data_IF_361955539188
#
_entry.id   IF_361955539188
#
_cell.length_a   1.000
_cell.length_b   1.000
_cell.length_c   1.000
_cell.angle_alpha   90.00
_cell.angle_beta   90.00
_cell.angle_gamma   90.00
#
_symmetry.space_group_name_H-M   'P 1'
#
loop_
_entity.id
_entity.type
_entity.pdbx_description
1 polymer ?
#
# COMPACT_ATOMS: atom_id res chain seq x y z
N UNK A 1 8.99 -16.86 -35.08
CA UNK A 1 8.20 -18.31 -35.19
C UNK A 1 6.75 -17.68 -34.77
N UNK A 2 6.12 -18.08 -35.23
CA UNK A 2 4.65 -17.57 -35.45
C UNK A 2 3.78 -18.94 -34.43
N UNK A 3 2.84 -18.20 -33.15
CA UNK A 3 1.95 -19.06 -32.75
C UNK A 3 0.83 -20.05 -33.85
N UNK A 4 0.33 -20.93 -33.50
CA UNK A 4 -0.80 -21.37 -34.49
C UNK A 4 -2.10 -20.71 -33.58
N UNK A 5 -3.18 -20.52 -34.32
CA UNK A 5 -4.33 -20.13 -33.63
C UNK A 5 -4.92 -20.92 -32.67
N UNK A 6 -4.74 -22.45 -32.82
CA UNK A 6 -5.05 -23.14 -31.49
C UNK A 6 -4.39 -23.64 -30.04
N UNK A 7 -3.07 -22.81 -30.23
CA UNK A 7 -1.80 -22.67 -29.38
C UNK A 7 -2.56 -21.16 -28.73
N UNK A 8 -2.65 -19.87 -29.68
CA UNK A 8 -3.42 -18.86 -29.14
C UNK A 8 -4.97 -19.27 -28.41
N UNK A 9 -5.31 -19.82 -28.77
CA UNK A 9 -6.76 -19.85 -28.32
C UNK A 9 -6.93 -20.37 -26.81
N UNK A 10 -5.99 -21.62 -26.76
CA UNK A 10 -5.48 -22.22 -25.39
C UNK A 10 -4.88 -21.35 -24.46
N UNK A 11 -4.04 -20.74 -24.86
CA UNK A 11 -3.07 -20.00 -23.78
C UNK A 11 -4.31 -18.76 -23.36
N UNK A 12 -4.89 -18.06 -24.25
CA UNK A 12 -5.95 -17.01 -24.19
C UNK A 12 -7.27 -17.72 -22.99
N UNK A 13 -7.76 -18.93 -23.26
CA UNK A 13 -8.42 -19.30 -22.37
C UNK A 13 -7.89 -19.40 -21.21
N UNK A 14 -7.07 -20.31 -20.83
CA UNK A 14 -6.25 -20.68 -19.54
C UNK A 14 -6.02 -19.28 -18.82
N UNK A 15 -5.49 -18.64 -19.52
CA UNK A 15 -5.08 -17.02 -19.05
C UNK A 15 -6.33 -16.82 -18.30
N UNK A 16 -7.77 -16.58 -19.46
CA UNK A 16 -8.78 -15.97 -18.75
C UNK A 16 -9.44 -16.81 -17.68
N UNK A 17 -9.88 -18.18 -17.20
CA UNK A 17 -9.93 -19.03 -16.17
C UNK A 17 -9.23 -19.01 -14.93
N UNK A 18 -7.90 -18.84 -14.91
CA UNK A 18 -6.77 -18.06 -14.06
C UNK A 18 -6.91 -17.04 -13.66
N UNK A 19 -6.63 -16.87 -12.30
CA UNK A 19 -7.13 -15.33 -11.13
C UNK A 19 -6.00 -14.96 -10.66
N UNK A 20 -5.69 -13.73 -10.28
CA UNK A 20 -5.24 -12.92 -9.37
C UNK A 20 -3.55 -13.35 -9.84
N UNK A 21 -2.51 -13.70 -8.61
CA UNK A 21 -1.34 -13.81 -9.24
C UNK A 21 -0.86 -15.93 -9.95
N UNK A 22 -2.32 -17.02 -9.94
CA UNK A 22 -1.93 -17.53 -10.83
C UNK A 22 -1.66 -17.52 -12.08
N UNK A 23 -3.25 -16.61 -12.41
CA UNK A 23 -2.72 -16.06 -13.96
C UNK A 23 -1.54 -15.23 -14.58
N UNK A 24 -1.13 -14.00 -13.88
CA UNK A 24 0.26 -13.63 -13.94
C UNK A 24 1.12 -14.73 -14.13
N UNK A 25 1.75 -15.75 -13.08
CA UNK A 25 2.67 -16.56 -13.06
C UNK A 25 2.65 -17.98 -14.34
N UNK A 26 1.55 -17.80 -14.61
CA UNK A 26 1.06 -18.64 -15.92
C UNK A 26 1.55 -17.73 -17.07
N UNK A 27 1.09 -16.37 -17.47
CA UNK A 27 1.82 -15.64 -18.36
C UNK A 27 2.88 -15.56 -18.72
N UNK A 28 3.46 -15.24 -17.00
CA UNK A 28 5.12 -15.25 -16.94
C UNK A 28 5.99 -16.26 -17.39
N UNK A 29 5.68 -17.62 -16.95
CA UNK A 29 6.49 -18.90 -17.38
C UNK A 29 6.26 -19.23 -18.94
N UNK A 30 4.68 -19.16 -19.49
CA UNK A 30 4.69 -19.14 -21.00
C UNK A 30 5.54 -18.08 -21.29
N UNK A 31 5.79 -16.63 -21.33
CA UNK A 31 6.43 -15.92 -21.99
C UNK A 31 7.91 -16.46 -21.61
N UNK A 32 8.90 -17.12 -21.03
CA UNK A 32 9.88 -17.23 -20.30
C UNK A 32 10.20 -18.24 -21.20
N UNK A 33 9.05 -19.05 -21.44
CA UNK A 33 9.29 -20.35 -22.47
C UNK A 33 9.04 -20.70 -23.87
N UNK A 34 8.67 -19.19 -24.45
CA UNK A 34 8.91 -18.49 -25.74
C UNK A 34 10.13 -18.16 -25.70
N UNK A 35 11.39 -17.83 -24.93
CA UNK A 35 12.30 -17.72 -25.25
C UNK A 35 12.94 -16.38 -25.48
N UNK A 36 14.21 -15.95 -26.35
CA UNK A 36 14.36 -14.72 -26.70
C UNK A 36 13.16 -14.27 -27.62
N UNK A 37 12.73 -12.81 -27.57
CA UNK A 37 11.68 -12.17 -28.60
C UNK A 37 9.98 -12.58 -27.40
N UNK A 38 10.04 -13.45 -26.99
CA UNK A 38 8.91 -13.84 -26.21
C UNK A 38 7.84 -13.25 -26.08
N UNK A 39 8.63 -12.23 -25.18
CA UNK A 39 7.79 -11.02 -24.56
C UNK A 39 6.52 -10.32 -25.64
N UNK A 40 7.77 -9.99 -27.03
CA UNK A 40 7.30 -8.96 -28.23
C UNK A 40 5.85 -10.13 -28.71
N UNK A 41 6.69 -11.18 -29.25
CA UNK A 41 5.38 -12.29 -29.11
C UNK A 41 4.15 -12.32 -28.80
N UNK A 42 3.91 -12.24 -27.16
CA UNK A 42 3.31 -12.20 -26.53
C UNK A 42 2.16 -10.72 -26.24
N UNK A 43 3.57 -9.49 -26.34
CA UNK A 43 2.11 -8.69 -26.91
C UNK A 43 1.54 -8.33 -27.84
N UNK A 44 1.92 -9.17 -29.07
CA UNK A 44 1.39 -9.04 -30.20
C UNK A 44 0.68 -10.12 -30.56
N UNK A 45 0.71 -11.60 -30.43
CA UNK A 45 -0.26 -12.29 -30.36
C UNK A 45 -1.24 -12.37 -29.05
N UNK A 46 -0.98 -12.12 -28.22
CA UNK A 46 -1.73 -12.81 -27.12
C UNK A 46 -2.25 -11.76 -26.02
N UNK A 47 -2.20 -10.03 -26.90
CA UNK A 47 -2.22 -8.98 -26.34
C UNK A 47 -1.91 -8.98 -24.46
N UNK A 48 -0.83 -9.45 -24.07
CA UNK A 48 -0.17 -9.42 -23.01
C UNK A 48 0.44 -8.40 -22.77
N UNK A 49 -0.35 -7.52 -21.95
CA UNK A 49 0.68 -6.08 -21.75
C UNK A 49 2.39 -6.69 -20.76
N UNK A 50 2.79 -5.91 -21.05
CA UNK A 50 5.06 -5.89 -20.04
C UNK A 50 4.58 -5.22 -18.71
N UNK A 51 3.13 -4.90 -18.11
CA UNK A 51 3.37 -4.26 -17.33
C UNK A 51 2.99 -5.84 -15.76
N UNK A 52 1.58 -6.24 -16.89
CA UNK A 52 1.24 -7.74 -15.97
C UNK A 52 2.45 -8.90 -16.07
N UNK A 53 3.25 -8.99 -17.12
CA UNK A 53 4.13 -9.95 -17.71
C UNK A 53 5.55 -9.55 -16.82
N UNK A 54 5.75 -8.43 -16.21
CA UNK A 54 6.95 -8.35 -15.45
C UNK A 54 6.25 -8.17 -13.49
N UNK A 55 5.18 -8.44 -13.46
CA UNK A 55 4.79 -8.89 -11.71
C UNK A 55 4.42 -10.01 -11.58
N UNK A 56 4.09 -10.70 -13.24
CA UNK A 56 4.17 -12.35 -13.18
C UNK A 56 5.25 -13.02 -13.01
N UNK A 57 6.83 -12.19 -13.94
CA UNK A 57 8.05 -12.96 -13.53
C UNK A 57 8.58 -12.54 -12.52
N UNK A 58 8.24 -11.75 -11.97
CA UNK A 58 8.97 -11.51 -10.47
C UNK A 58 8.22 -12.24 -9.53
N UNK A 59 7.07 -12.57 -9.11
CA UNK A 59 6.18 -13.88 -8.65
C UNK A 59 6.90 -15.30 -8.88
N UNK A 60 7.07 -15.52 -10.34
CA UNK A 60 8.28 -16.31 -10.65
C UNK A 60 9.43 -16.79 -10.00
N UNK A 61 10.30 -15.61 -10.05
CA UNK A 61 11.52 -15.55 -9.30
C UNK A 61 11.25 -15.47 -8.08
N UNK A 62 10.70 -15.05 -7.02
CA UNK A 62 10.31 -15.49 -5.85
C UNK A 62 9.93 -16.68 -5.22
N UNK A 63 9.18 -17.52 -5.96
CA UNK A 63 8.65 -18.90 -5.93
C UNK A 63 9.98 -19.90 -6.23
N UNK A 64 11.10 -19.33 -7.18
CA UNK A 64 11.65 -20.32 -7.60
C UNK A 64 13.63 -19.93 -6.44
N UNK A 65 12.80 -19.42 -5.78
CA UNK A 65 13.88 -18.61 -4.84
C UNK A 65 13.74 -19.71 -3.25
N UNK A 66 12.52 -20.22 -3.05
CA UNK A 66 11.84 -21.12 -2.09
C UNK A 66 11.21 -22.13 -2.95
N UNK A 67 11.82 -23.31 -2.92
CA UNK A 67 11.00 -24.52 -4.14
C UNK A 67 10.69 -25.38 -3.01
N UNK A 68 9.31 -25.88 -2.93
CA UNK A 68 8.99 -26.48 -2.29
C UNK A 68 7.15 -26.52 -1.65
N UNK A 69 6.64 -27.86 -1.77
CA UNK A 69 5.09 -27.99 -1.29
C UNK A 69 4.32 -26.92 -0.44
N UNK A 70 4.90 -26.86 1.05
CA UNK A 70 5.09 -25.88 2.02
C UNK A 70 5.00 -24.47 1.53
N UNK A 71 6.29 -24.28 0.27
CA UNK A 71 6.26 -22.70 0.06
C UNK A 71 5.17 -22.46 -0.96
N UNK A 72 5.07 -23.15 -1.44
CA UNK A 72 3.54 -23.45 -2.47
C UNK A 72 2.06 -22.97 -1.86
N UNK A 73 1.82 -23.58 -0.17
CA UNK A 73 0.71 -23.50 0.07
C UNK A 73 0.75 -22.51 1.07
N UNK A 74 1.74 -21.27 0.88
CA UNK A 74 1.77 -19.97 1.64
C UNK A 74 0.56 -19.03 0.79
N UNK A 75 0.03 -18.90 1.59
CA UNK A 75 -1.26 -17.77 1.51
C UNK A 75 -0.56 -16.09 2.07
N UNK A 76 -0.86 -15.19 1.32
CA UNK A 76 -0.89 -13.46 1.92
C UNK A 76 -1.45 -13.40 3.37
N UNK A 77 -2.39 -14.01 3.66
CA UNK A 77 -2.74 -14.09 4.31
C UNK A 77 -2.07 -14.52 6.20
N UNK A 78 -0.96 -16.03 5.68
CA UNK A 78 -0.18 -16.12 6.23
C UNK A 78 1.05 -15.45 6.70
N UNK A 79 1.22 -15.02 5.42
CA UNK A 79 3.02 -13.97 5.43
C UNK A 79 2.09 -12.53 6.02
N UNK A 80 1.22 -11.86 6.07
CA UNK A 80 0.48 -11.08 6.86
C UNK A 80 0.58 -11.36 8.72
N UNK A 81 -0.09 -12.89 8.50
CA UNK A 81 0.06 -12.72 10.04
C UNK A 81 1.30 -12.96 10.68
N UNK A 82 2.19 -13.86 10.11
CA UNK A 82 3.99 -13.65 10.51
C UNK A 82 4.28 -12.46 10.75
N UNK A 83 3.87 -11.46 9.99
CA UNK A 83 4.58 -10.28 9.97
C UNK A 83 3.90 -9.23 11.26
N UNK A 84 2.41 -9.57 11.17
CA UNK A 84 1.55 -8.78 12.49
C UNK A 84 1.85 -9.79 14.37
N UNK A 85 2.56 -10.50 14.27
CA UNK A 85 2.72 -11.15 15.25
C UNK A 85 4.56 -10.34 15.26
N UNK A 86 5.30 -10.43 14.63
CA UNK A 86 6.79 -10.19 13.95
C UNK A 86 6.37 -8.91 15.21
N UNK A 87 5.23 -7.53 14.00
CA UNK A 87 5.26 -6.42 14.77
C UNK A 87 4.69 -5.97 15.83
N UNK A 88 4.32 -7.32 16.35
CA UNK A 88 3.98 -7.39 18.38
C UNK A 88 5.47 -7.89 18.91
N UNK A 89 5.94 -8.29 18.55
CA UNK A 89 7.44 -8.77 19.32
C UNK A 89 8.01 -7.60 19.49
N UNK A 90 8.20 -6.51 18.38
CA UNK A 90 9.55 -5.63 18.23
C UNK A 90 8.19 -4.19 18.77
N UNK A 91 7.06 -4.63 19.29
CA UNK A 91 6.66 -2.91 19.60
C UNK A 91 7.30 -2.33 21.13
N UNK A 92 6.99 -1.06 20.91
CA UNK A 92 8.04 -0.65 21.85
C UNK A 92 9.38 -0.18 21.42
N UNK A 93 9.81 -0.77 20.60
CA UNK A 93 11.09 -0.89 19.91
C UNK A 93 10.83 0.24 18.72
N UNK A 94 11.41 1.35 18.85
CA UNK A 94 11.40 2.16 17.77
C UNK A 94 11.89 1.38 16.24
N UNK A 95 11.23 0.97 15.65
CA UNK A 95 12.15 0.08 14.12
C UNK A 95 11.38 0.46 13.40
N UNK A 96 12.10 0.60 11.77
CA UNK A 96 11.35 1.16 10.48
C UNK A 96 10.41 -0.36 10.25
N UNK A 97 9.25 0.10 9.88
CA UNK A 97 8.79 -0.56 9.20
C UNK A 97 9.59 -1.95 7.96
N UNK A 98 10.55 -1.34 7.53
CA UNK A 98 11.26 -1.83 6.92
C UNK A 98 11.57 -3.12 7.18
N UNK A 99 11.93 -3.01 8.25
CA UNK A 99 12.77 -4.30 9.48
C UNK A 99 11.79 -4.86 10.06
N UNK A 100 10.75 -4.48 10.47
CA UNK A 100 9.75 -5.52 10.87
C UNK A 100 9.46 -6.39 9.59
N UNK A 101 9.48 -5.88 8.14
CA UNK A 101 9.26 -6.92 7.32
C UNK A 101 10.62 -8.06 7.04
N UNK A 102 11.45 -7.91 6.98
CA UNK A 102 12.79 -8.23 7.21
C UNK A 102 12.74 -9.75 8.50
N UNK A 103 12.72 -8.58 9.16
CA UNK A 103 12.41 -10.23 10.28
C UNK A 103 10.90 -10.79 9.69
N UNK A 104 9.90 -10.62 9.17
CA UNK A 104 8.65 -10.92 9.16
C UNK A 104 9.22 -12.53 8.02
N UNK A 105 9.92 -12.35 7.25
CA UNK A 105 10.51 -12.83 5.76
C UNK A 105 11.27 -13.59 6.86
N UNK A 106 12.75 -13.10 7.40
CA UNK A 106 13.33 -14.45 8.13
C UNK A 106 12.39 -15.65 9.30
N UNK A 107 11.89 -15.51 9.78
CA UNK A 107 10.78 -15.95 10.67
C UNK A 107 9.96 -17.13 9.75
N UNK A 108 9.20 -16.16 8.45
CA UNK A 108 8.93 -17.11 7.72
C UNK A 108 9.40 -18.21 7.15
N UNK A 109 10.30 -17.76 6.73
CA UNK A 109 11.79 -18.44 6.18
C UNK A 109 11.85 -20.15 6.90
N UNK A 110 12.14 -19.87 8.37
CA UNK A 110 12.61 -20.64 9.52
C UNK A 110 11.39 -21.43 9.90
N UNK A 111 10.12 -21.03 10.03
CA UNK A 111 8.86 -21.79 9.88
C UNK A 111 8.45 -22.78 9.07
N UNK A 112 9.13 -22.04 7.73
CA UNK A 112 9.31 -23.49 6.55
C UNK A 112 10.27 -24.81 6.71
N UNK A 113 11.73 -24.36 8.02
CA UNK A 113 12.35 -25.53 7.99
C UNK A 113 13.55 -24.98 7.35
N UNK A 114 13.76 -23.06 6.87
CA UNK A 114 15.02 -22.72 6.22
C UNK A 114 15.68 -21.55 6.98
N UNK A 115 17.15 -21.34 7.52
CA UNK A 115 17.42 -20.57 8.34
C UNK A 115 18.55 -19.97 7.19
N UNK A 116 17.94 -19.13 6.35
CA UNK A 116 18.56 -18.46 4.75
C UNK A 116 18.39 -16.93 4.88
N UNK A 117 19.36 -16.03 6.13
CA UNK A 117 19.07 -14.75 6.10
C UNK A 117 19.56 -14.01 4.92
N UNK A 118 20.16 -14.34 3.79
CA UNK A 118 20.46 -13.89 2.97
C UNK A 118 19.12 -13.97 1.85
N UNK A 119 18.25 -14.75 1.84
CA UNK A 119 17.39 -14.95 0.74
C UNK A 119 16.12 -13.69 1.88
N UNK A 120 16.09 -13.75 2.93
CA UNK A 120 15.37 -12.74 3.85
C UNK A 120 15.25 -11.54 3.29
N UNK A 121 16.77 -11.16 3.23
CA UNK A 121 17.35 -9.99 2.17
C UNK A 121 16.43 -10.01 1.00
N UNK A 122 16.76 -10.59 0.20
CA UNK A 122 16.18 -10.08 -1.10
C UNK A 122 14.78 -10.77 -1.55
N UNK A 123 14.03 -10.75 -0.82
CA UNK A 123 12.53 -11.23 -0.36
C UNK A 123 12.35 -9.79 -0.49
N UNK A 124 12.58 -9.33 0.77
CA UNK A 124 12.32 -8.01 1.46
C UNK A 124 12.76 -7.18 0.26
N UNK A 125 13.94 -6.70 -0.54
CA UNK A 125 13.91 -5.90 -1.52
C UNK A 125 13.43 -5.78 -2.54
N UNK A 126 12.93 -7.64 -3.45
CA UNK A 126 12.04 -7.79 -3.98
C UNK A 126 10.65 -7.42 -3.55
N UNK A 127 10.20 -7.21 -2.51
CA UNK A 127 8.97 -6.75 -2.27
C UNK A 127 8.66 -5.43 -1.95
N UNK A 128 9.94 -4.44 -1.51
CA UNK A 128 10.13 -2.97 -1.55
C UNK A 128 9.85 -2.47 -3.22
N UNK A 129 11.30 -2.84 -3.98
CA UNK A 129 10.46 -2.79 -5.39
C UNK A 129 9.34 -2.86 -5.68
N UNK A 130 7.94 -4.01 -5.57
CA UNK A 130 6.89 -3.63 -6.23
C UNK A 130 5.95 -3.20 -5.12
N UNK A 131 6.32 -3.13 -4.08
CA UNK A 131 5.46 -1.94 -3.22
C UNK A 131 5.51 -0.39 -4.06
N UNK A 132 6.54 -0.03 -4.28
CA UNK A 132 7.13 1.16 -4.54
C UNK A 132 6.85 1.63 -5.90
N UNK A 133 7.37 0.72 -6.81
CA UNK A 133 7.25 0.55 -8.23
C UNK A 133 5.98 1.12 -9.09
N UNK A 134 4.37 1.51 -8.40
CA UNK A 134 3.57 2.25 -8.89
C UNK A 134 2.71 1.71 -7.81
N UNK A 135 2.39 3.14 -6.78
CA UNK A 135 0.87 2.88 -5.93
C UNK A 135 0.31 4.13 -6.50
N UNK A 136 -0.84 3.66 -6.85
CA UNK A 136 -1.99 4.00 -7.65
C UNK A 136 -2.52 5.01 -6.84
N UNK A 137 -2.87 6.07 -6.78
CA UNK A 137 -4.02 7.06 -5.81
C UNK A 137 -5.38 6.70 -6.54
N UNK A 138 -6.14 7.16 -5.54
CA UNK A 138 -7.52 6.90 -5.65
C UNK A 138 -8.01 8.16 -6.99
N UNK A 139 -8.71 7.70 -7.72
CA UNK A 139 -9.16 9.16 -8.91
C UNK A 139 -9.77 10.44 -8.25
N UNK A 140 -10.10 10.23 -7.19
CA UNK A 140 -10.47 11.71 -6.47
C UNK A 140 -9.11 12.53 -6.13
N UNK A 141 -7.96 11.60 -5.78
CA UNK A 141 -6.74 12.32 -4.73
C UNK A 141 -6.96 13.89 -5.68
N UNK A 142 -6.44 13.65 -7.28
CA UNK A 142 -5.90 14.76 -7.83
C UNK A 142 -7.22 16.32 -7.80
N UNK A 143 -8.13 15.94 -8.61
CA UNK A 143 -9.28 16.53 -7.85
C UNK A 143 -9.36 17.17 -6.81
N UNK A 144 -9.21 16.63 -5.75
CA UNK A 144 -9.65 17.16 -4.30
C UNK A 144 -8.33 18.35 -3.87
N UNK A 145 -6.80 18.04 -3.93
CA UNK A 145 -6.09 18.56 -4.13
C UNK A 145 -5.82 19.39 -4.00
N UNK A 146 -5.95 19.75 -5.56
CA UNK A 146 -6.14 20.94 -7.02
C UNK A 146 -7.52 21.91 -6.28
N UNK A 147 -8.18 21.42 -5.96
CA UNK A 147 -9.89 22.24 -5.38
C UNK A 147 -9.51 23.10 -4.17
N UNK A 148 -8.31 22.30 -3.20
CA UNK A 148 -7.90 22.78 -1.85
C UNK A 148 -6.28 23.85 -1.86
N UNK A 149 -5.88 23.28 -3.15
CA UNK A 149 -4.41 24.25 -3.30
C UNK A 149 -4.89 25.69 -3.35
N UNK A 150 -3.79 26.82 -2.45
CA UNK A 150 -4.03 28.01 -2.62
C UNK A 150 -5.17 28.66 -1.46
N UNK A 151 -6.15 27.75 -1.54
CA UNK A 151 -7.22 28.03 0.07
C UNK A 151 -6.91 27.00 1.12
N UNK A 152 -6.28 26.23 1.50
CA UNK A 152 -5.80 25.73 2.55
C UNK A 152 -4.02 25.25 2.61
N UNK A 153 -3.14 25.28 3.88
CA UNK A 153 -2.11 24.87 3.71
C UNK A 153 -1.97 23.06 3.75
N UNK A 154 -2.00 22.31 3.30
CA UNK A 154 -2.52 20.97 2.80
C UNK A 154 -1.13 20.51 3.48
N UNK A 155 -0.77 19.41 4.91
CA UNK A 155 -0.33 18.33 5.02
C UNK A 155 -0.16 16.82 5.03
N UNK A 156 0.30 16.13 4.97
CA UNK A 156 0.19 14.65 4.66
C UNK A 156 0.72 14.56 6.56
N UNK A 157 0.38 13.81 6.89
CA UNK A 157 0.37 12.66 7.97
C UNK A 157 0.45 11.29 8.22
N UNK A 158 1.26 10.55 8.18
CA UNK A 158 1.41 9.07 8.25
C UNK A 158 1.90 8.08 9.18
N UNK A 159 1.37 6.84 9.43
CA UNK A 159 1.72 5.68 10.65
C UNK A 159 2.79 4.89 8.98
N UNK A 160 2.76 5.16 7.63
CA UNK A 160 3.37 4.33 6.89
C UNK A 160 4.68 4.94 6.79
N UNK A 161 5.42 4.37 5.27
CA UNK A 161 6.60 4.53 4.94
C UNK A 161 6.46 5.06 3.46
N UNK A 162 5.29 6.16 3.12
CA UNK A 162 5.29 6.07 1.47
C UNK A 162 5.29 7.81 1.44
N UNK A 163 6.32 8.00 0.72
CA UNK A 163 6.76 9.36 0.58
C UNK A 163 5.72 10.03 -0.62
N UNK A 164 5.45 11.23 -0.96
CA UNK A 164 4.51 11.86 -1.61
C UNK A 164 4.90 11.28 -3.16
N UNK A 165 6.28 11.73 -3.58
CA UNK A 165 7.14 11.60 -4.79
C UNK A 165 7.02 10.22 -5.51
N UNK A 166 6.94 9.20 -4.49
CA UNK A 166 6.68 7.77 -4.96
C UNK A 166 4.92 7.18 -5.15
N UNK A 167 4.04 8.73 -5.02
CA UNK A 167 2.42 8.46 -5.18
C UNK A 167 2.31 9.31 -6.65
N UNK A 168 3.44 10.07 -7.09
CA UNK A 168 3.36 11.38 -7.96
C UNK A 168 2.79 12.66 -7.37
N UNK A 169 2.89 12.61 -6.14
CA UNK A 169 2.90 13.70 -5.18
C UNK A 169 3.89 14.97 -5.10
N UNK A 170 5.02 15.25 -5.78
CA UNK A 170 6.16 15.58 -4.83
C UNK A 170 5.11 17.36 -5.27
N UNK A 171 6.15 17.76 -3.94
CA UNK A 171 6.00 19.74 -3.34
C UNK A 171 4.85 19.37 -3.18
N UNK A 172 3.50 18.43 -3.34
CA UNK A 172 2.33 18.84 -2.89
C UNK A 172 1.71 19.45 -1.77
N UNK A 173 2.39 19.10 -0.47
CA UNK A 173 2.63 19.26 1.15
C UNK A 173 3.39 20.10 0.96
N UNK A 174 3.19 21.37 2.17
CA UNK A 174 3.37 21.99 2.52
C UNK A 174 4.68 21.52 3.76
N UNK A 175 3.85 20.34 4.54
CA UNK A 175 5.00 19.54 5.48
C UNK A 175 4.34 18.13 5.34
N UNK A 176 4.80 17.55 6.41
CA UNK A 176 5.32 15.80 5.86
C UNK A 176 5.38 15.78 7.47
N UNK A 177 4.30 14.58 8.11
CA UNK A 177 5.03 13.61 9.41
C UNK A 177 4.67 12.17 9.44
N UNK A 178 5.66 11.38 9.66
CA UNK A 178 5.78 9.86 9.17
C UNK A 178 6.42 9.51 10.82
N UNK A 179 5.30 8.41 11.21
CA UNK A 179 6.16 8.13 12.55
C UNK A 179 7.16 7.38 12.60
N UNK A 180 7.56 6.66 11.99
CA UNK A 180 9.25 6.61 11.74
C UNK A 180 9.98 7.40 12.08
N UNK A 181 9.90 8.51 12.09
CA UNK A 181 10.61 9.55 11.83
C UNK A 181 10.54 10.45 13.62
N UNK A 182 9.95 10.33 14.23
CA UNK A 182 9.58 10.64 15.24
C UNK A 182 9.03 9.80 16.67
N UNK A 183 9.28 8.61 16.21
CA UNK A 183 9.43 7.24 17.46
C UNK A 183 7.47 7.32 17.75
N UNK A 184 7.05 8.02 17.49
CA UNK A 184 5.59 8.39 18.14
C UNK A 184 4.33 7.77 16.45
N UNK A 185 3.43 7.67 16.58
CA UNK A 185 2.15 6.81 15.86
C UNK A 185 0.75 7.43 16.38
N UNK A 186 0.40 7.45 15.13
CA UNK A 186 -1.05 7.44 15.66
C UNK A 186 -1.91 6.22 16.08
N UNK A 187 -2.87 6.13 16.82
CA UNK A 187 -3.79 7.20 17.68
C UNK A 187 -2.68 8.54 19.05
N UNK A 188 -1.32 7.87 18.90
CA UNK A 188 -0.85 8.45 19.97
C UNK A 188 -1.10 9.93 20.17
N UNK A 189 -1.61 11.00 21.16
CA UNK A 189 -1.34 12.24 21.28
C UNK A 189 -0.21 13.08 20.99
N UNK A 190 1.00 12.45 21.05
CA UNK A 190 2.39 13.32 21.08
C UNK A 190 1.95 13.58 19.27
N UNK A 191 2.12 12.20 18.55
CA UNK A 191 1.92 12.37 16.62
C UNK A 191 1.27 13.29 16.35
N UNK A 192 -0.20 13.82 16.87
CA UNK A 192 -1.01 14.95 16.47
C UNK A 192 -0.26 16.28 16.65
N UNK A 193 0.34 16.41 18.27
CA UNK A 193 1.17 17.74 19.00
C UNK A 193 2.35 18.07 18.07
N UNK A 194 2.60 16.78 17.39
CA UNK A 194 4.00 17.12 16.31
C UNK A 194 3.44 17.55 15.21
N UNK A 195 2.24 16.98 14.23
CA UNK A 195 1.75 17.34 13.56
C UNK A 195 1.40 19.47 13.40
N UNK A 196 0.75 19.21 14.94
CA UNK A 196 0.33 20.77 15.02
C UNK A 196 2.13 21.48 15.29
N UNK A 197 2.85 21.35 15.57
CA UNK A 197 4.07 21.83 15.32
C UNK A 197 4.38 22.33 13.96
N UNK A 198 5.00 21.15 13.01
CA UNK A 198 5.02 21.58 12.15
C UNK A 198 3.77 22.40 11.10
N UNK A 199 2.68 21.90 11.46
CA UNK A 199 1.58 22.84 10.65
C UNK A 199 1.56 24.75 11.33
N UNK A 200 2.57 24.82 12.40
CA UNK A 200 2.25 25.95 12.97
C UNK A 200 1.16 26.38 13.31
N UNK A 201 0.11 25.49 13.75
CA UNK A 201 -1.35 26.03 13.77
C UNK A 201 -1.61 25.43 15.09
N UNK A 202 -3.19 26.14 15.58
CA UNK A 202 -3.42 25.48 16.49
C UNK A 202 -4.73 24.15 16.23
N UNK A 203 -5.19 23.85 17.14
CA UNK A 203 -6.03 22.47 17.25
C UNK A 203 -7.37 22.68 16.07
N UNK A 204 -7.56 24.02 16.60
CA UNK A 204 -9.22 24.38 15.94
C UNK A 204 -8.58 25.08 14.69
N UNK A 205 -7.78 25.17 14.05
CA UNK A 205 -7.01 25.78 12.75
C UNK A 205 -7.09 24.73 11.52
N UNK A 206 -7.18 23.03 12.29
CA UNK A 206 -6.76 22.02 11.53
C UNK A 206 -7.53 21.64 11.75
N UNK A 207 -8.05 20.84 10.12
CA UNK A 207 -8.96 19.79 9.84
C UNK A 207 -8.29 18.15 9.89
N UNK A 208 -8.05 17.16 10.26
CA UNK A 208 -7.93 16.05 10.03
C UNK A 208 -8.74 15.28 9.20
N UNK A 209 -8.14 14.68 7.62
CA UNK A 209 -8.87 14.24 7.22
C UNK A 209 -7.72 12.33 7.31
N UNK A 210 -8.83 11.48 7.26
CA UNK A 210 -8.30 9.98 7.23
C UNK A 210 -9.40 8.71 7.05
N UNK A 211 -9.22 8.06 7.01
CA UNK A 211 -9.93 6.71 7.11
C UNK A 211 -10.24 5.50 8.08
N UNK A 212 -9.21 5.74 9.01
CA UNK A 212 -9.29 5.34 10.56
C UNK A 212 -9.81 5.74 11.11
N UNK A 213 -11.22 5.20 11.81
CA UNK A 213 -11.86 5.64 13.04
C UNK A 213 -10.85 5.78 14.35
N UNK A 214 -10.35 5.12 14.32
CA UNK A 214 -9.55 5.03 16.00
C UNK A 214 -8.30 5.45 15.25
N UNK A 215 -7.37 5.21 14.24
CA UNK A 215 -6.03 5.74 14.70
C UNK A 215 -6.11 7.36 13.94
N UNK A 216 -6.96 7.91 12.82
CA UNK A 216 -7.41 9.31 12.49
C UNK A 216 -8.43 10.32 13.14
N UNK A 217 -9.53 9.73 13.53
CA UNK A 217 -10.74 10.69 14.41
C UNK A 217 -10.52 10.92 15.29
N UNK A 218 -10.28 9.39 16.52
CA UNK A 218 -9.79 9.29 17.75
C UNK A 218 -8.79 9.78 18.17
N UNK A 219 -7.88 9.68 17.48
CA UNK A 219 -6.31 10.30 17.95
C UNK A 219 -6.14 11.74 17.68
N UNK A 220 -7.02 12.25 16.53
CA UNK A 220 -6.76 13.64 16.41
C UNK A 220 -7.89 14.67 17.59
N UNK A 221 -8.75 13.93 17.70
CA UNK A 221 -10.30 14.54 18.72
C UNK A 221 -9.27 14.46 19.97
N UNK A 222 -8.42 13.39 20.21
CA UNK A 222 -7.88 13.33 21.75
C UNK A 222 -6.78 14.89 22.16
N UNK A 223 -6.62 15.69 20.92
CA UNK A 223 -5.64 16.99 20.76
C UNK A 223 -6.66 18.40 20.46
N UNK A 224 -7.73 18.30 20.41
CA UNK A 224 -9.23 19.08 20.06
C UNK A 224 -9.13 19.64 18.52
N UNK A 225 -8.15 18.47 17.38
CA UNK A 225 -8.71 18.91 16.60
C UNK A 225 -10.01 18.08 15.64
N UNK A 226 -10.46 18.72 14.82
CA UNK A 226 -11.76 18.77 14.13
C UNK A 226 -11.67 17.18 13.05
N UNK A 227 -12.48 16.53 12.58
CA UNK A 227 -11.91 15.15 11.88
C UNK A 227 -13.12 14.75 11.02
N UNK A 228 -12.57 14.38 9.55
CA UNK A 228 -13.31 14.28 8.41
C UNK A 228 -12.72 12.54 8.14
N UNK A 229 -14.08 11.93 8.42
CA UNK A 229 -13.81 10.64 8.27
C UNK A 229 -13.91 10.12 6.85
N UNK A 230 -12.92 10.03 6.08
CA UNK A 230 -13.54 8.78 5.13
C UNK A 230 -14.33 7.57 4.71
N UNK A 231 -15.00 7.46 4.69
CA UNK A 231 -15.43 6.07 4.81
C UNK A 231 -16.07 5.50 3.47
N UNK A 232 -15.21 5.22 2.35
CA UNK A 232 -15.04 4.75 0.99
C UNK A 232 -16.30 3.36 0.69
N UNK A 233 -16.02 3.14 1.67
CA UNK A 233 -17.00 1.47 1.61
C UNK A 233 -18.31 1.60 2.34
N UNK A 234 -18.70 2.98 2.85
CA UNK A 234 -20.20 3.12 3.87
C UNK A 234 -20.34 1.83 5.17
N UNK A 235 -19.36 1.90 5.28
CA UNK A 235 -18.93 0.93 6.72
C UNK A 235 -19.90 1.24 7.93
N UNK A 236 -21.04 0.67 8.13
CA UNK A 236 -21.44 0.94 9.77
C UNK A 236 -20.33 1.29 10.74
N UNK A 237 -20.64 3.09 11.52
CA UNK A 237 -19.69 3.01 12.29
C UNK A 237 -19.95 2.13 13.90
N UNK A 238 -19.41 1.26 14.45
CA UNK A 238 -19.80 0.35 15.48
C UNK A 238 -19.13 0.83 16.52
N UNK A 239 -18.85 2.29 16.87
CA UNK A 239 -17.67 2.71 17.43
C UNK A 239 -18.73 4.01 18.07
N UNK A 240 -18.12 4.41 19.18
CA UNK A 240 -18.63 5.94 19.76
C UNK A 240 -18.13 6.85 19.25
N UNK A 241 -16.66 6.90 18.35
CA UNK A 241 -16.29 7.64 17.89
C UNK A 241 -16.76 8.68 16.60
N UNK A 242 -16.88 9.98 17.02
CA UNK A 242 -17.82 11.08 16.44
C UNK A 242 -17.22 11.70 15.73
N UNK A 243 -17.00 11.49 14.39
CA UNK A 243 -16.34 12.73 13.23
C UNK A 243 -17.31 13.69 12.92
N UNK A 244 -16.52 15.18 12.57
CA UNK A 244 -17.35 15.99 12.44
C UNK A 244 -18.19 16.01 11.10
N UNK A 245 -17.99 15.15 10.26
CA UNK A 245 -18.65 14.99 9.12
C UNK A 245 -17.44 13.85 8.43
N UNK A 246 -18.94 12.81 7.78
CA UNK A 246 -18.25 11.94 6.51
C UNK A 246 -18.37 11.39 5.27
N UNK A 247 -16.73 11.53 4.76
CA UNK A 247 -17.49 11.59 2.77
C UNK A 247 -16.87 9.94 2.66
N UNK A 248 -17.18 9.94 1.52
CA UNK A 248 -17.06 8.69 0.63
C UNK A 248 -16.18 9.08 -0.31
N UNK A 249 -15.86 10.05 -1.01
CA UNK A 249 -14.93 10.67 -1.58
C UNK A 249 -14.58 12.06 -1.12
N UNK A 250 -12.84 12.00 -1.78
CA UNK A 250 -12.50 13.30 -1.53
C UNK A 250 -12.73 14.74 -2.20
N UNK A 251 -13.33 14.36 -3.16
CA UNK A 251 -14.03 15.51 -3.75
C UNK A 251 -15.56 16.26 -3.33
N UNK A 252 -15.81 15.23 -2.40
CA UNK A 252 -16.79 16.04 -1.06
C UNK A 252 -15.94 17.03 0.01
N UNK A 253 -14.70 17.44 -0.25
CA UNK A 253 -14.09 18.26 1.18
C UNK A 253 -14.28 19.58 0.73
N UNK A 254 -14.39 20.25 -0.64
CA UNK A 254 -14.47 21.62 -0.85
C UNK A 254 -15.82 21.67 -0.16
N UNK A 255 -16.71 21.31 -0.33
CA UNK A 255 -18.10 21.78 0.53
C UNK A 255 -18.45 21.19 1.79
N UNK A 256 -17.84 20.21 2.49
CA UNK A 256 -17.67 19.95 4.09
C UNK A 256 -16.74 20.76 4.48
N UNK A 257 -15.44 21.57 4.03
CA UNK A 257 -14.70 22.08 4.72
C UNK A 257 -15.41 23.85 4.34
N UNK A 258 -16.48 24.07 3.71
CA UNK A 258 -16.88 25.84 4.05
C UNK A 258 -17.80 25.29 5.53
N UNK A 259 -18.76 24.58 5.69
CA UNK A 259 -19.16 24.48 6.92
C UNK A 259 -18.60 24.14 8.10
N UNK A 260 -17.20 24.15 8.25
CA UNK A 260 -16.13 24.04 9.25
C UNK A 260 -15.37 25.14 9.58
N UNK A 261 -16.02 26.49 9.03
CA UNK A 261 -15.61 27.70 8.55
C UNK A 261 -16.76 28.43 9.45
N UNK A 262 -18.05 27.85 9.52
CA UNK A 262 -19.20 28.35 10.47
C UNK A 262 -19.11 28.12 11.87
#
# INVERSE_FOLDING_TARGET
MELTEEVKALLLNTAKELKGSTRRMFMARTVQALGEGGQRLAERELGWNRGTLRKGKHEVEIRALVPGPQAEALTIADLRQTRDEVAKTLQGSNVPLEHIRLKAFEQTLKDLGRDDPELAVRLTACYLEYRFTAIPLYPDVIPALSALRGKYRLGLVTNGNTYPERCGLPETFAFTVFAQDHGVQKPQPQFYEWALSEASALPHEIIHVGDSLRNDVYGAQAVGIRTIWVNRHQWRNETDIQPFAEITSLEELPKVLTQCAS
#
